data_IF_908137860947
#
_entry.id   IF_908137860947
#
_cell.length_a   1.000
_cell.length_b   1.000
_cell.length_c   1.000
_cell.angle_alpha   90.00
_cell.angle_beta   90.00
_cell.angle_gamma   90.00
#
_symmetry.space_group_name_H-M   'P 1'
#
loop_
_entity.id
_entity.type
_entity.pdbx_description
1 polymer ?
#
# COMPACT_ATOMS: atom_id res chain seq x y z
N UNK A 1 -6.41 16.06 -15.53
CA UNK A 1 -7.03 15.10 -15.13
C UNK A 1 -7.90 15.83 -14.18
N UNK A 2 -9.43 14.93 -13.84
CA UNK A 2 -10.32 15.86 -13.01
C UNK A 2 -10.44 15.19 -11.52
N UNK A 3 -10.85 16.27 -10.60
CA UNK A 3 -10.68 15.40 -9.51
C UNK A 3 -11.43 13.79 -9.06
N UNK A 4 -12.52 13.86 -9.69
CA UNK A 4 -13.21 12.93 -9.44
C UNK A 4 -12.27 11.47 -10.08
N UNK A 5 -11.71 11.71 -11.37
CA UNK A 5 -10.34 10.70 -11.84
C UNK A 5 -9.22 10.36 -10.72
N UNK A 6 -9.01 11.47 -10.39
CA UNK A 6 -8.36 11.48 -9.26
C UNK A 6 -8.42 10.59 -8.04
N UNK A 7 -9.41 10.46 -7.61
CA UNK A 7 -9.84 9.48 -6.33
C UNK A 7 -10.57 7.96 -7.20
N UNK A 8 -11.18 8.03 -8.69
CA UNK A 8 -10.93 6.74 -8.78
C UNK A 8 -9.30 6.36 -9.38
N UNK A 9 -8.71 6.74 -9.70
CA UNK A 9 -7.25 6.47 -9.77
C UNK A 9 -6.94 5.67 -8.47
N UNK A 10 -6.90 6.57 -6.95
CA UNK A 10 -6.17 6.23 -5.67
C UNK A 10 -6.86 4.87 -5.30
N UNK A 11 -8.44 5.22 -5.70
CA UNK A 11 -9.27 4.10 -5.17
C UNK A 11 -8.41 2.10 -5.77
N UNK A 12 -8.32 2.71 -7.50
CA UNK A 12 -7.61 2.18 -8.37
C UNK A 12 -5.96 1.05 -7.88
N UNK A 13 -5.53 2.22 -7.00
CA UNK A 13 -4.32 1.86 -6.31
C UNK A 13 -4.09 0.97 -5.46
N UNK A 14 -5.10 1.22 -4.75
CA UNK A 14 -5.09 0.64 -3.55
C UNK A 14 -5.96 -0.57 -3.50
N UNK A 15 -6.66 -0.90 -4.20
CA UNK A 15 -8.19 -1.65 -4.97
C UNK A 15 -9.16 -1.08 -3.88
N UNK A 16 -8.92 -0.61 -2.86
CA UNK A 16 -10.03 -0.12 -1.72
C UNK A 16 -9.59 0.54 -0.89
N UNK A 17 -10.58 2.27 -0.76
CA UNK A 17 -10.54 3.30 0.41
C UNK A 17 -11.33 3.59 1.13
N UNK A 18 -11.45 4.00 2.26
CA UNK A 18 -12.46 5.01 3.06
C UNK A 18 -11.73 6.20 2.44
N UNK A 19 -12.72 6.88 3.21
CA UNK A 19 -12.68 8.83 2.90
C UNK A 19 -11.40 9.10 3.20
N UNK A 20 -11.64 8.57 4.86
CA UNK A 20 -10.02 9.49 5.48
C UNK A 20 -9.04 8.93 4.81
N UNK A 21 -8.72 8.01 4.61
CA UNK A 21 -7.71 7.43 3.43
C UNK A 21 -7.54 8.13 2.66
N UNK A 22 -8.68 8.18 1.29
CA UNK A 22 -8.96 9.07 0.34
C UNK A 22 -8.65 10.99 0.65
N UNK A 23 -9.23 11.39 1.27
CA UNK A 23 -8.41 12.35 2.11
C UNK A 23 -6.87 12.81 1.98
N UNK A 24 -6.15 11.70 3.23
CA UNK A 24 -5.02 11.87 2.88
C UNK A 24 -4.43 12.20 2.75
N UNK A 25 -4.37 10.82 1.39
CA UNK A 25 -3.81 10.63 -0.10
C UNK A 25 -3.79 11.87 -1.03
N UNK A 26 -4.61 12.05 -1.08
CA UNK A 26 -4.85 13.55 -2.09
C UNK A 26 -4.92 14.53 -1.32
N UNK A 27 -4.22 14.97 0.42
CA UNK A 27 -4.46 16.14 0.81
C UNK A 27 -5.32 17.46 0.83
N UNK A 28 -6.37 16.16 0.52
CA UNK A 28 -7.63 17.07 0.52
C UNK A 28 -8.52 17.31 2.04
N UNK A 29 -9.10 18.13 2.08
CA UNK A 29 -10.13 18.04 2.84
C UNK A 29 -11.44 17.34 2.49
N UNK A 30 -11.83 16.44 4.20
CA UNK A 30 -12.97 15.31 4.06
C UNK A 30 -13.94 15.68 3.58
N UNK A 31 -14.60 16.79 3.80
CA UNK A 31 -15.92 17.09 3.21
C UNK A 31 -15.83 17.56 1.62
N UNK A 32 -14.89 17.90 1.11
CA UNK A 32 -14.49 17.86 -0.54
C UNK A 32 -14.92 16.55 -0.91
N UNK A 33 -14.18 15.70 -0.37
CA UNK A 33 -14.15 13.89 -0.71
C UNK A 33 -15.42 13.75 -0.45
N UNK A 34 -16.41 14.09 0.49
CA UNK A 34 -17.73 13.47 0.88
C UNK A 34 -18.89 13.65 -0.78
N UNK A 35 -18.37 14.69 -0.96
CA UNK A 35 -19.24 15.33 -2.32
C UNK A 35 -19.24 14.90 -3.27
N UNK A 36 -17.24 14.91 -3.70
CA UNK A 36 -16.71 14.12 -4.95
C UNK A 36 -17.57 12.72 -4.82
N UNK A 37 -17.58 11.83 -3.39
CA UNK A 37 -18.08 10.31 -3.28
C UNK A 37 -19.23 10.42 -3.98
N UNK A 38 -20.27 11.06 -3.41
CA UNK A 38 -21.42 11.10 -4.13
C UNK A 38 -21.78 11.38 -5.15
N UNK A 39 -21.69 12.07 -6.03
CA UNK A 39 -21.26 12.28 -7.42
C UNK A 39 -20.86 10.90 -8.11
N UNK A 40 -19.60 10.34 -7.96
CA UNK A 40 -19.38 9.04 -7.98
C UNK A 40 -20.18 7.75 -8.02
N UNK A 41 -20.81 8.02 -6.45
CA UNK A 41 -22.21 6.66 -6.35
C UNK A 41 -22.59 6.96 -7.51
N UNK A 42 -23.36 8.30 -7.29
CA UNK A 42 -24.65 8.39 -8.76
C UNK A 42 -24.31 8.32 -10.31
N UNK A 43 -22.93 8.60 -10.78
CA UNK A 43 -22.43 8.14 -11.40
C UNK A 43 -22.33 6.10 -11.84
N UNK A 44 -22.32 5.77 -10.65
CA UNK A 44 -22.43 4.30 -10.60
C UNK A 44 -20.85 3.87 -10.90
N UNK A 45 -19.91 4.31 -10.50
CA UNK A 45 -18.57 4.37 -10.40
C UNK A 45 -17.83 3.59 -9.27
N UNK A 46 -18.35 3.91 -8.36
CA UNK A 46 -17.94 3.21 -6.85
C UNK A 46 -18.73 1.81 -6.35
N UNK A 47 -18.49 0.71 -5.62
CA UNK A 47 -19.58 -0.04 -4.79
C UNK A 47 -19.15 0.77 -3.61
N UNK A 48 -19.57 0.11 -2.52
CA UNK A 48 -19.95 0.91 -1.35
C UNK A 48 -20.23 -0.62 -0.62
N UNK A 49 -18.82 -0.96 0.37
CA UNK A 49 -18.55 -2.16 1.29
C UNK A 49 -19.06 -1.25 3.05
N UNK A 50 -20.39 -1.55 3.56
CA UNK A 50 -20.50 -0.64 4.92
C UNK A 50 -20.38 -1.74 5.82
N UNK A 51 -19.24 -1.16 6.67
CA UNK A 51 -19.00 -1.63 7.63
C UNK A 51 -19.51 -0.76 9.26
N UNK A 52 -19.80 -1.22 10.26
CA UNK A 52 -20.16 -0.47 11.50
C UNK A 52 -19.53 0.73 11.67
N UNK A 53 -17.97 0.82 11.47
CA UNK A 53 -17.11 2.50 11.64
C UNK A 53 -16.76 2.67 10.43
N UNK A 54 -16.78 2.67 9.31
CA UNK A 54 -16.43 2.59 7.97
C UNK A 54 -16.81 2.76 7.21
N UNK A 55 -16.98 3.08 5.62
CA UNK A 55 -17.14 2.99 4.77
C UNK A 55 -16.58 2.34 3.75
N UNK A 56 -15.78 1.53 3.07
CA UNK A 56 -14.85 1.25 2.32
C UNK A 56 -15.58 1.62 0.59
N UNK A 57 -14.99 1.93 0.11
CA UNK A 57 -15.14 2.02 -1.50
C UNK A 57 -14.23 1.06 -2.96
N UNK A 58 -14.97 0.39 -3.73
CA UNK A 58 -14.01 -0.49 -4.54
C UNK A 58 -15.09 -0.01 -6.14
N UNK A 59 -13.68 -0.02 -7.49
CA UNK A 59 -14.07 0.15 -8.32
C UNK A 59 -15.22 -0.55 -8.91
N UNK A 60 -16.05 0.08 -9.81
CA UNK A 60 -17.32 -1.01 -10.23
C UNK A 60 -16.47 -1.47 -11.68
N UNK A 61 -16.92 -2.45 -12.35
CA UNK A 61 -16.62 -2.37 -13.78
C UNK A 61 -16.25 -1.29 -14.73
N UNK A 62 -17.29 -0.31 -14.56
CA UNK A 62 -17.93 0.58 -15.24
C UNK A 62 -16.51 1.64 -15.11
N UNK A 63 -16.02 1.85 -14.03
CA UNK A 63 -15.00 2.55 -13.79
C UNK A 63 -13.73 2.16 -13.89
N UNK A 64 -13.60 1.00 -13.93
CA UNK A 64 -12.57 0.37 -14.24
C UNK A 64 -12.49 0.23 -15.93
N UNK A 65 -13.00 0.36 -16.87
CA UNK A 65 -13.32 0.21 -17.93
C UNK A 65 -12.98 1.73 -18.75
N UNK A 66 -13.64 2.20 -17.57
CA UNK A 66 -13.20 4.00 -17.46
C UNK A 66 -11.70 4.25 -17.62
N UNK A 67 -11.44 3.65 -16.60
CA UNK A 67 -9.60 4.00 -16.63
C UNK A 67 -9.15 2.73 -17.39
N UNK A 68 -9.53 2.57 -19.00
CA UNK A 68 -8.94 2.12 -20.03
C UNK A 68 -8.35 0.67 -19.75
N UNK A 69 -9.31 -0.28 -18.53
CA UNK A 69 -9.17 -1.29 -18.25
C UNK A 69 -10.50 -2.93 -18.79
N UNK A 70 -9.24 -3.40 -19.72
CA UNK A 70 -10.50 -4.54 -20.83
C UNK A 70 -11.37 -5.36 -20.01
N UNK A 71 -11.16 -5.65 -18.88
CA UNK A 71 -11.44 -6.94 -18.21
C UNK A 71 -11.16 -7.53 -16.82
N UNK A 72 -11.27 -6.91 -15.42
CA UNK A 72 -10.92 -7.15 -14.61
C UNK A 72 -11.74 -7.71 -13.16
N UNK A 73 -11.68 -8.67 -12.53
CA UNK A 73 -12.30 -9.32 -11.58
C UNK A 73 -12.59 -8.02 -10.16
N UNK A 74 -14.21 -7.90 -10.46
CA UNK A 74 -14.20 -7.08 -8.77
C UNK A 74 -13.62 -7.37 -7.34
N UNK A 75 -12.75 -6.46 -7.37
CA UNK A 75 -11.70 -6.51 -6.07
C UNK A 75 -12.80 -6.58 -4.63
N UNK A 76 -12.87 -7.44 -4.09
CA UNK A 76 -13.70 -7.77 -2.28
C UNK A 76 -12.63 -6.74 -1.62
N UNK A 77 -13.13 -6.16 -0.77
CA UNK A 77 -12.48 -5.80 0.67
C UNK A 77 -12.27 -6.91 1.06
N UNK A 78 -11.09 -6.62 1.63
CA UNK A 78 -10.11 -7.87 2.90
C UNK A 78 -10.05 -7.16 3.84
N UNK A 79 -11.34 -7.40 5.02
CA UNK A 79 -10.92 -7.26 6.41
C UNK A 79 -10.12 -6.82 7.13
N UNK A 80 -9.46 -8.25 7.42
CA UNK A 80 -7.63 -8.37 7.97
C UNK A 80 -7.19 -7.19 7.28
N UNK A 81 -7.04 -6.63 6.46
CA UNK A 81 -5.95 -5.62 6.10
C UNK A 81 -6.21 -4.22 6.16
N UNK A 82 -7.30 -4.05 6.70
CA UNK A 82 -8.15 -2.55 6.89
C UNK A 82 -6.79 -1.75 7.52
N UNK A 83 -6.86 -2.31 8.55
CA UNK A 83 -5.71 -1.67 9.94
C UNK A 83 -4.70 -1.75 8.82
N UNK A 84 -3.78 -2.81 8.40
CA UNK A 84 -2.92 -2.96 7.64
C UNK A 84 -2.33 -1.53 6.19
N UNK A 85 -3.58 -1.60 5.91
CA UNK A 85 -3.55 -0.55 4.72
C UNK A 85 -3.36 0.84 5.67
N UNK A 86 -4.09 1.31 6.71
CA UNK A 86 -4.61 2.26 7.10
C UNK A 86 -3.21 3.20 8.06
N UNK A 87 -2.57 1.53 8.24
CA UNK A 87 -1.08 2.05 8.89
C UNK A 87 0.49 2.78 8.08
N UNK A 88 -0.05 1.88 6.24
CA UNK A 88 1.10 2.20 5.38
C UNK A 88 0.78 3.79 4.68
N UNK A 89 -0.60 3.88 4.74
CA UNK A 89 -0.64 5.36 4.01
C UNK A 89 -0.24 6.39 5.04
N UNK A 90 -0.43 6.06 6.24
CA UNK A 90 -0.45 6.71 7.28
C UNK A 90 1.06 7.33 7.23
N UNK A 91 2.16 6.11 7.36
CA UNK A 91 3.20 5.92 7.15
C UNK A 91 3.58 6.94 5.59
N UNK A 92 3.27 6.33 4.80
CA UNK A 92 3.75 6.81 3.46
C UNK A 92 3.14 8.45 3.43
N UNK A 93 2.30 8.97 4.08
CA UNK A 93 1.67 10.59 3.98
C UNK A 93 2.30 10.92 5.01
N UNK A 94 3.24 10.09 6.18
CA UNK A 94 4.42 11.29 7.10
C UNK A 94 5.64 11.67 6.35
N UNK A 95 6.01 10.98 5.00
CA UNK A 95 7.15 11.34 4.68
C UNK A 95 7.46 12.55 3.73
N UNK A 96 8.42 13.34 4.11
CA UNK A 96 8.22 14.41 3.12
C UNK A 96 9.72 14.25 2.10
N UNK A 97 9.59 13.34 1.75
CA UNK A 97 11.23 13.28 0.86
C UNK A 97 11.15 12.22 -0.05
N UNK A 98 10.05 12.02 -0.32
CA UNK A 98 9.05 10.71 -1.47
C UNK A 98 8.50 11.43 -2.81
N UNK A 99 9.23 11.23 -3.83
CA UNK A 99 8.75 12.38 -4.92
C UNK A 99 7.52 11.03 -5.69
N UNK A 100 8.00 9.94 -5.45
CA UNK A 100 6.62 8.67 -6.02
C UNK A 100 7.08 7.34 -5.24
N UNK A 101 5.62 6.83 -5.60
CA UNK A 101 5.29 5.54 -4.89
C UNK A 101 5.00 5.03 -6.05
N UNK A 102 5.11 3.79 -6.14
CA UNK A 102 3.88 2.44 -6.83
C UNK A 102 3.26 1.68 -5.87
N UNK A 103 2.42 1.21 -6.00
CA UNK A 103 2.01 0.00 -4.94
C UNK A 103 2.44 -1.39 -5.63
N UNK A 104 2.61 -2.44 -4.96
CA UNK A 104 2.56 -3.93 -5.77
C UNK A 104 1.44 -4.39 -6.83
N UNK A 105 0.31 -3.74 -5.80
CA UNK A 105 -1.18 -4.28 -6.75
C UNK A 105 -0.62 -3.43 -7.83
N UNK A 106 -0.25 -1.83 -8.34
CA UNK A 106 -0.16 -1.54 -9.53
C UNK A 106 0.95 -1.81 -10.71
N UNK A 107 2.09 -2.89 -9.90
CA UNK A 107 3.06 -3.60 -10.85
C UNK A 107 2.48 -5.18 -10.98
N UNK A 108 1.94 -5.48 -10.11
CA UNK A 108 1.16 -7.05 -10.59
C UNK A 108 -0.46 -6.66 -11.42
N UNK A 109 -0.78 -5.52 -11.64
CA UNK A 109 -1.62 -5.13 -12.32
C UNK A 109 -1.62 -4.64 -14.18
N UNK A 110 0.26 -4.08 -13.93
CA UNK A 110 0.63 -4.35 -15.38
C UNK A 110 0.73 -6.15 -15.67
N UNK A 111 1.05 -6.75 -15.03
CA UNK A 111 1.44 -8.17 -14.87
C UNK A 111 0.46 -9.28 -15.24
N UNK A 112 -0.87 -8.31 -15.37
CA UNK A 112 -1.61 -9.42 -15.35
C UNK A 112 -2.42 -10.34 -14.48
N UNK A 113 -1.76 -10.10 -12.76
CA UNK A 113 -1.78 -11.17 -11.88
C UNK A 113 -2.62 -9.85 -10.70
N UNK A 114 -3.55 -9.88 -10.27
CA UNK A 114 -4.67 -8.93 -9.41
C UNK A 114 -4.68 -9.36 -8.41
N UNK A 115 -3.60 -10.43 -7.63
CA UNK A 115 -3.70 -10.35 -6.15
C UNK A 115 -2.74 -10.18 -5.62
N UNK A 116 -2.32 -8.87 -5.76
CA UNK A 116 -1.42 -8.06 -4.25
C UNK A 116 -2.26 -7.07 -3.71
N UNK A 117 -0.98 -7.42 -2.42
CA UNK A 117 -1.62 -6.49 -1.23
C UNK A 117 -0.77 -5.39 -1.55
N UNK A 118 -1.04 -3.72 -0.96
CA UNK A 118 -0.14 -2.86 -0.97
C UNK A 118 0.95 -2.61 -0.21
N UNK A 119 2.41 -3.57 -0.85
CA UNK A 119 3.45 -3.05 -0.26
C UNK A 119 3.77 -2.02 -1.66
N UNK A 120 4.72 -1.11 -0.89
CA UNK A 120 5.54 0.13 -1.81
C UNK A 120 6.73 -0.18 -2.23
N UNK A 121 6.57 -0.18 -3.40
CA UNK A 121 8.12 0.73 -3.98
C UNK A 121 7.81 2.02 -4.29
N UNK A 122 8.99 2.78 -3.64
CA UNK A 122 9.18 4.36 -3.41
C UNK A 122 10.03 4.79 -4.15
N UNK A 123 9.92 5.83 -4.49
CA UNK A 123 11.41 6.41 -5.50
C UNK A 123 11.36 7.75 -4.50
N UNK A 124 12.45 8.18 -4.26
CA UNK A 124 12.93 9.53 -3.00
C UNK A 124 13.69 10.30 -4.15
N UNK A 125 13.12 11.78 -3.39
CA UNK A 125 14.30 12.51 -4.48
C UNK A 125 15.59 12.25 -4.66
N UNK A 126 16.29 11.95 -4.25
CA UNK A 126 17.73 11.34 -4.00
C UNK A 126 17.78 9.79 -5.29
N UNK A 127 17.28 9.73 -5.97
CA UNK A 127 16.95 8.88 -6.69
C UNK A 127 16.98 7.37 -5.97
N UNK A 128 17.14 7.50 -4.60
CA UNK A 128 17.26 6.13 -3.98
C UNK A 128 15.82 5.29 -4.19
N UNK A 129 15.82 4.03 -4.38
CA UNK A 129 14.72 3.13 -4.34
C UNK A 129 14.54 2.44 -2.64
N UNK A 130 13.42 2.53 -2.07
CA UNK A 130 12.96 1.50 -0.93
C UNK A 130 11.61 0.93 -1.42
N UNK A 131 11.85 -0.18 -0.93
CA UNK A 131 11.11 -1.11 -1.32
C UNK A 131 10.00 -1.33 0.58
N UNK A 132 8.97 -1.21 0.47
CA UNK A 132 8.09 -1.21 2.30
C UNK A 132 7.65 -1.95 1.54
N UNK A 133 7.47 -3.17 3.09
CA UNK A 133 6.37 -4.24 3.19
C UNK A 133 6.22 -3.95 4.59
N UNK A 134 5.18 -4.12 4.60
CA UNK A 134 4.13 -4.70 5.63
C UNK A 134 4.10 -5.96 6.60
N UNK A 135 4.56 -6.17 7.63
CA UNK A 135 4.87 -7.62 8.42
C UNK A 135 4.30 -7.32 9.19
N UNK A 136 2.56 -8.63 9.38
CA UNK A 136 1.97 -8.69 10.22
C UNK A 136 2.07 -10.42 11.35
N UNK A 137 3.11 -11.24 10.38
CA UNK A 137 3.19 -12.29 11.67
C UNK A 137 4.28 -12.58 10.72
N UNK A 138 5.12 -13.68 11.83
CA UNK A 138 6.23 -14.51 11.60
C UNK A 138 6.15 -15.08 10.37
N UNK A 139 7.00 -14.93 9.41
CA UNK A 139 7.49 -15.72 8.29
C UNK A 139 7.38 -16.93 8.60
N UNK A 140 8.18 -18.12 8.19
CA UNK A 140 8.48 -18.88 8.02
C UNK A 140 10.32 -18.64 7.80
N UNK A 141 11.60 -19.06 8.62
CA UNK A 141 12.64 -18.51 8.36
C UNK A 141 13.03 -19.03 6.87
N UNK A 142 12.85 -19.76 6.00
CA UNK A 142 13.24 -20.46 4.51
C UNK A 142 12.16 -18.96 3.63
N UNK A 143 11.01 -18.59 4.34
CA UNK A 143 10.08 -17.64 3.18
C UNK A 143 10.44 -16.01 3.47
N UNK A 144 11.48 -15.93 3.95
CA UNK A 144 11.74 -14.35 4.73
C UNK A 144 13.20 -14.85 4.01
N UNK A 145 14.40 -15.52 4.02
CA UNK A 145 15.30 -15.97 3.75
C UNK A 145 15.47 -16.20 2.08
N UNK A 146 14.52 -16.73 1.59
CA UNK A 146 14.04 -16.45 0.13
C UNK A 146 14.00 -15.67 -0.50
N UNK A 147 12.98 -14.91 0.39
CA UNK A 147 12.66 -13.40 -0.38
C UNK A 147 13.94 -11.96 -0.58
N UNK A 148 14.63 -12.34 0.36
CA UNK A 148 15.64 -11.43 0.76
C UNK A 148 16.98 -11.96 -0.13
N UNK A 149 17.27 -13.10 -0.41
CA UNK A 149 17.78 -13.57 -1.41
C UNK A 149 17.56 -12.97 -3.12
N UNK A 150 16.15 -13.23 -3.16
CA UNK A 150 15.80 -12.72 -4.20
C UNK A 150 16.22 -11.15 -4.59
N UNK A 151 16.49 -10.20 -3.82
CA UNK A 151 16.36 -8.96 -3.46
C UNK A 151 17.52 -8.82 -3.49
N UNK A 152 18.50 -9.63 -3.49
CA UNK A 152 19.89 -9.50 -2.97
C UNK A 152 20.79 -8.73 -4.02
N UNK A 153 20.94 -8.57 -5.57
CA UNK A 153 21.13 -7.75 -6.75
C UNK A 153 20.61 -6.21 -6.36
N UNK A 154 19.85 -6.11 -5.75
CA UNK A 154 19.32 -4.64 -5.81
C UNK A 154 19.26 -4.27 -4.45
N UNK A 155 19.44 -4.62 -3.64
CA UNK A 155 20.07 -4.48 -2.08
C UNK A 155 21.78 -4.33 -2.46
N UNK A 156 22.48 -4.87 -3.01
CA UNK A 156 23.56 -4.67 -3.82
C UNK A 156 23.91 -3.67 -4.60
N UNK A 157 22.88 -3.09 -4.94
CA UNK A 157 23.18 -1.94 -5.65
C UNK A 157 22.38 -0.53 -4.95
N UNK A 158 22.54 -0.58 -4.39
CA UNK A 158 21.79 0.50 -3.17
C UNK A 158 20.20 0.37 -2.85
N UNK A 159 19.66 -0.23 -3.23
CA UNK A 159 18.53 -0.45 -2.34
C UNK A 159 18.05 -0.81 -1.27
N UNK A 160 16.69 -0.12 -0.52
CA UNK A 160 16.31 -0.19 0.90
C UNK A 160 15.37 -0.58 1.07
N UNK A 161 15.10 -2.00 2.07
CA UNK A 161 14.11 -2.63 2.60
C UNK A 161 13.34 -1.83 3.95
N UNK A 162 12.34 -1.54 4.53
CA UNK A 162 11.55 -0.69 5.16
C UNK A 162 10.40 -1.82 5.80
N UNK A 163 10.48 -2.60 6.81
CA UNK A 163 9.37 -3.53 6.91
C UNK A 163 8.66 -2.33 8.35
N UNK A 164 7.34 -2.28 7.97
CA UNK A 164 6.58 -1.83 8.83
C UNK A 164 6.15 -2.72 9.73
N UNK A 165 6.24 -2.67 11.30
CA UNK A 165 5.25 -3.80 12.01
C UNK A 165 4.56 -3.30 12.51
N UNK A 166 3.54 -4.02 13.45
CA UNK A 166 2.68 -3.63 15.12
C UNK A 166 3.56 -3.89 15.98
N UNK A 167 3.91 -4.77 15.93
CA UNK A 167 4.64 -4.43 17.43
C UNK A 167 6.27 -4.84 17.36
N UNK A 168 7.04 -5.03 18.50
CA UNK A 168 8.23 -5.21 18.84
C UNK A 168 9.12 -6.41 18.83
N UNK A 169 8.01 -7.24 19.15
CA UNK A 169 8.08 -8.54 18.89
C UNK A 169 8.66 -9.19 17.35
N UNK A 170 8.03 -8.47 16.97
CA UNK A 170 8.25 -8.95 15.52
C UNK A 170 8.95 -8.23 14.60
N UNK A 171 9.49 -6.98 14.91
CA UNK A 171 10.47 -6.07 14.98
C UNK A 171 12.25 -6.94 15.05
N UNK A 172 12.22 -7.24 16.68
CA UNK A 172 12.95 -8.19 16.74
C UNK A 172 13.57 -9.65 16.30
N UNK A 173 12.03 -10.04 15.67
CA UNK A 173 12.22 -11.45 15.00
C UNK A 173 12.93 -11.04 13.78
N UNK A 174 12.57 -10.22 12.81
CA UNK A 174 13.16 -9.61 11.69
C UNK A 174 14.81 -9.26 11.56
N UNK A 175 14.91 -8.64 12.93
CA UNK A 175 15.77 -8.21 12.87
C UNK A 175 16.87 -9.43 13.05
N UNK A 176 16.45 -10.39 13.95
CA UNK A 176 17.48 -11.89 13.98
C UNK A 176 17.53 -12.53 13.07
N UNK A 177 16.35 -12.68 12.50
CA UNK A 177 16.45 -13.49 10.73
C UNK A 177 17.55 -12.99 9.75
N UNK A 178 17.52 -11.49 10.28
CA UNK A 178 18.38 -10.88 9.13
C UNK A 178 19.38 -10.90 9.14
N UNK A 179 20.30 -10.84 10.76
CA UNK A 179 21.43 -11.15 11.26
C UNK A 179 21.99 -12.44 10.92
N UNK A 180 21.15 -13.58 10.99
CA UNK A 180 20.97 -14.88 10.80
C UNK A 180 21.65 -15.16 9.19
N UNK A 181 20.82 -14.73 8.15
CA UNK A 181 20.99 -14.79 7.28
C UNK A 181 22.69 -14.51 6.58
N UNK A 182 23.27 -13.63 7.35
CA UNK A 182 24.61 -13.31 7.17
C UNK A 182 24.22 -11.95 5.56
N UNK A 183 23.47 -11.33 5.59
CA UNK A 183 22.85 -10.66 4.43
C UNK A 183 23.86 -9.19 4.56
N UNK A 184 24.41 -8.39 3.96
CA UNK A 184 24.99 -7.28 4.12
C UNK A 184 24.61 -6.14 4.90
N UNK A 185 25.48 -5.65 5.86
CA UNK A 185 24.54 -4.70 6.70
C UNK A 185 25.00 -3.02 6.02
N UNK A 186 23.93 -2.09 6.17
CA UNK A 186 23.18 -1.77 6.44
C UNK A 186 22.03 -0.96 5.86
N UNK A 187 20.84 -1.45 5.24
CA UNK A 187 20.08 -1.22 4.45
C UNK A 187 18.42 -1.50 4.39
N UNK A 188 18.19 -2.21 6.02
CA UNK A 188 17.26 -2.26 5.94
C UNK A 188 16.60 -1.70 7.67
N UNK A 189 15.79 -0.86 7.50
CA UNK A 189 15.45 -0.61 8.47
C UNK A 189 13.80 -1.28 9.15
N UNK A 190 13.69 -1.26 10.09
CA UNK A 190 12.39 -2.00 10.86
C UNK A 190 11.79 -0.86 11.60
N UNK A 191 10.50 -0.14 11.21
CA UNK A 191 9.42 0.63 12.10
C UNK A 191 8.13 -0.15 12.70
N UNK A 192 8.39 0.45 14.05
CA UNK A 192 6.80 0.07 14.81
C UNK A 192 6.01 0.88 15.29
N UNK A 193 5.04 0.57 14.32
CA UNK A 193 3.59 1.16 14.19
C UNK A 193 2.72 1.30 15.21
N UNK A 194 2.95 1.24 16.40
CA UNK A 194 2.51 1.03 17.59
C UNK A 194 2.63 2.39 18.70
N UNK A 195 2.73 3.27 17.57
CA UNK A 195 2.85 4.89 18.96
C UNK A 195 1.32 5.08 19.23
N UNK A 196 0.67 4.81 19.98
CA UNK A 196 -0.48 4.89 20.64
C UNK A 196 -0.20 6.66 20.71
N UNK A 197 -0.96 7.34 20.15
CA UNK A 197 -0.89 8.56 20.55
C UNK A 197 -1.81 9.03 20.95
#
# INVERSE_FOLDING_TARGET
MGELEKILLMINRWGYLNLEQIALLLKKNIKTIQLQKEKLVNLKMLNVDTLPKKNYYTLTSKAQSHLGREHKKSIKVNYYELQHQDMLIKWLCSQTDIEHYQTERELKMENGNLNAYPDLIITKNDDSEIYVEFERTRKSPDRFRTKLINLREWLVAGGKIHWITPTQTLATWIKNQTNIIGAYSPQNTYEIWNKEK
#
